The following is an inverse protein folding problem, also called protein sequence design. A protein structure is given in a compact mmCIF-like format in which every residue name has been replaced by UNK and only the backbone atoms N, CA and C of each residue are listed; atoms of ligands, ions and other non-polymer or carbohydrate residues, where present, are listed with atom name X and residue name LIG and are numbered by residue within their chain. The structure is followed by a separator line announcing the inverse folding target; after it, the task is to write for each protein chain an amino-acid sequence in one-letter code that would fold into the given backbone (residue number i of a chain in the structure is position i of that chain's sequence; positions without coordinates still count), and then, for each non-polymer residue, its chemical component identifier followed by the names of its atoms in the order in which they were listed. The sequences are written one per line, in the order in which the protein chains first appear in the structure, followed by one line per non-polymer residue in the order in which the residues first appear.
data_IF_144715876570
#
_entry.id   IF_144715876570
#
_cell.length_a   1.000
_cell.length_b   1.000
_cell.length_c   1.000
_cell.angle_alpha   90.00
_cell.angle_beta   90.00
_cell.angle_gamma   90.00
#
_symmetry.space_group_name_H-M   'P 1'
#
loop_
_entity.id
_entity.type
_entity.pdbx_description
1 polymer ?
#
# COMPACT_ATOMS: atom_id res chain seq x y z
N UNK A 1 -16.45 3.73 18.04
CA UNK A 1 -15.20 3.88 17.06
C UNK A 1 -14.30 3.23 17.43
N UNK A 2 -13.86 2.00 16.53
CA UNK A 2 -12.51 1.58 16.98
C UNK A 2 -11.31 2.09 16.81
N UNK A 3 -10.85 2.74 18.33
CA UNK A 3 -9.27 3.39 17.92
C UNK A 3 -8.47 2.44 17.46
N UNK A 4 -8.63 2.04 16.18
CA UNK A 4 -7.48 1.16 15.37
C UNK A 4 -6.14 1.55 15.56
N UNK A 5 -5.62 1.24 16.62
CA UNK A 5 -4.03 1.83 16.92
C UNK A 5 -2.88 1.11 16.06
N UNK A 6 -3.22 0.90 14.98
CA UNK A 6 -2.35 0.21 13.57
C UNK A 6 -1.33 1.23 13.16
N UNK A 7 -0.03 1.53 13.83
CA UNK A 7 0.55 2.85 13.18
C UNK A 7 1.08 3.32 11.69
N UNK A 8 0.84 2.22 11.20
CA UNK A 8 0.58 2.21 9.62
C UNK A 8 -0.76 2.30 8.88
N UNK A 9 -1.62 2.81 9.60
CA UNK A 9 -2.60 2.93 8.47
C UNK A 9 -2.64 4.41 8.35
N UNK A 10 -3.35 5.19 7.21
CA UNK A 10 -2.83 6.07 6.77
C UNK A 10 -3.99 7.25 7.48
N UNK A 11 -4.95 6.96 8.18
CA UNK A 11 -5.81 7.52 9.45
C UNK A 11 -5.04 7.88 10.53
N UNK A 12 -4.11 7.45 11.13
CA UNK A 12 -3.11 7.68 12.02
C UNK A 12 -1.92 8.75 12.09
N UNK A 13 -1.96 9.07 10.49
CA UNK A 13 -1.07 9.83 10.39
C UNK A 13 -1.14 10.93 9.69
N UNK A 14 -0.16 11.96 9.72
CA UNK A 14 -0.25 13.34 9.47
C UNK A 14 -0.76 13.33 8.19
N UNK A 15 -1.32 14.77 7.78
CA UNK A 15 -1.83 14.50 6.62
C UNK A 15 -1.30 15.62 5.34
N UNK A 16 -0.03 15.82 5.50
CA UNK A 16 1.11 16.18 4.97
C UNK A 16 2.10 14.97 4.65
N UNK A 17 2.27 13.68 5.77
CA UNK A 17 3.00 12.92 5.50
C UNK A 17 1.99 11.34 4.10
N UNK A 18 0.90 11.62 4.32
CA UNK A 18 0.23 11.24 3.35
C UNK A 18 0.57 11.49 1.67
N UNK A 19 0.14 13.73 1.66
CA UNK A 19 0.27 13.89 0.45
C UNK A 19 1.35 13.24 0.10
N UNK A 20 3.24 13.75 0.98
CA UNK A 20 4.31 13.40 0.36
C UNK A 20 4.25 11.75 -0.08
N UNK A 21 3.82 10.80 0.71
CA UNK A 21 4.00 9.33 0.39
C UNK A 21 2.88 9.34 -0.91
N UNK A 22 2.19 9.42 -1.33
CA UNK A 22 1.00 9.77 -2.53
C UNK A 22 1.78 10.19 -3.60
N UNK A 23 2.63 11.48 -3.28
CA UNK A 23 3.66 12.58 -4.24
C UNK A 23 4.67 11.40 -4.75
N UNK A 24 5.13 11.00 -3.91
CA UNK A 24 6.51 10.26 -3.93
C UNK A 24 5.93 8.88 -5.30
N UNK A 25 4.84 8.33 -4.67
CA UNK A 25 3.96 7.34 -5.46
C UNK A 25 3.80 7.55 -6.76
N UNK A 26 3.18 8.73 -6.96
CA UNK A 26 2.65 9.08 -8.46
C UNK A 26 4.54 10.03 -9.08
N UNK A 27 5.58 10.07 -8.78
CA UNK A 27 6.68 10.49 -9.33
C UNK A 27 7.41 9.44 -9.73
N UNK A 28 7.62 8.54 -9.34
CA UNK A 28 7.72 6.95 -9.31
C UNK A 28 7.83 6.65 -10.75
N UNK A 29 6.39 6.93 -11.58
CA UNK A 29 5.79 6.32 -12.83
C UNK A 29 5.97 7.51 -13.98
N UNK A 30 7.52 7.47 -14.35
CA UNK A 30 8.07 7.95 -15.16
C UNK A 30 7.51 8.06 -16.70
N UNK A 31 6.45 6.92 -16.95
CA UNK A 31 6.26 6.39 -18.57
C UNK A 31 4.69 6.17 -18.25
N UNK A 32 3.70 6.80 -17.39
CA UNK A 32 2.53 6.64 -17.35
C UNK A 32 2.22 5.57 -16.43
N UNK A 33 1.28 5.23 -15.33
CA UNK A 33 0.61 4.42 -14.45
C UNK A 33 0.58 2.75 -14.99
N UNK A 34 0.12 2.19 -14.24
CA UNK A 34 -1.07 1.07 -14.66
C UNK A 34 -2.08 1.36 -15.60
N UNK A 35 -2.56 2.33 -15.67
CA UNK A 35 -3.47 2.97 -16.81
C UNK A 35 -3.25 2.88 -18.07
N UNK A 36 -1.96 3.87 -18.38
CA UNK A 36 -1.24 3.84 -19.37
C UNK A 36 -0.40 2.90 -20.12
N UNK A 37 -0.39 1.47 -19.29
CA UNK A 37 0.12 0.57 -20.50
C UNK A 37 -0.70 -0.08 -21.11
N UNK A 38 -0.19 -1.12 -22.22
CA UNK A 38 -0.43 -2.02 -22.92
C UNK A 38 -1.52 -2.86 -22.16
N UNK A 39 -3.23 -3.12 -22.87
CA UNK A 39 -3.93 -3.60 -22.49
C UNK A 39 -3.57 -5.41 -22.21
N UNK A 40 -2.84 -6.17 -22.72
CA UNK A 40 -2.63 -7.36 -22.67
C UNK A 40 -1.30 -7.57 -21.45
N UNK A 41 -0.45 -6.12 -21.23
CA UNK A 41 0.43 -6.55 -20.22
C UNK A 41 -0.28 -6.20 -19.30
N UNK A 42 -1.56 -5.15 -18.87
CA UNK A 42 -1.84 -4.98 -17.92
C UNK A 42 -2.48 -6.32 -17.54
N UNK A 43 -3.56 -7.00 -18.46
CA UNK A 43 -4.07 -8.32 -18.42
C UNK A 43 -3.05 -9.20 -17.84
N UNK A 44 -1.76 -9.32 -18.15
CA UNK A 44 -1.08 -10.43 -17.83
C UNK A 44 -0.73 -9.97 -16.17
N UNK A 45 0.12 -9.03 -15.70
CA UNK A 45 0.09 -8.39 -14.67
C UNK A 45 -0.71 -8.57 -13.49
N UNK A 46 -2.32 -8.10 -14.02
CA UNK A 46 -3.60 -8.41 -13.42
C UNK A 46 -3.54 -9.84 -12.75
N UNK A 47 -3.53 -10.48 -13.68
CA UNK A 47 -3.63 -12.53 -13.63
C UNK A 47 -2.51 -12.78 -12.91
N UNK A 48 -1.38 -12.72 -13.26
CA UNK A 48 -0.32 -12.64 -12.02
C UNK A 48 -0.79 -12.63 -10.58
N UNK A 49 -1.06 -11.26 -10.13
CA UNK A 49 -1.60 -11.01 -8.87
C UNK A 49 -2.52 -11.60 -8.54
N UNK A 50 -3.51 -11.85 -8.92
CA UNK A 50 -4.70 -12.34 -8.71
C UNK A 50 -4.33 -14.14 -8.82
N UNK A 51 -3.41 -14.67 -9.16
CA UNK A 51 -3.13 -15.89 -9.13
C UNK A 51 -2.27 -16.16 -7.37
N UNK A 52 -1.59 -14.60 -7.40
CA UNK A 52 -0.53 -14.98 -6.14
C UNK A 52 -1.12 -14.15 -5.17
N UNK A 53 -2.29 -14.01 -4.91
CA UNK A 53 -3.20 -13.50 -4.16
C UNK A 53 -4.18 -14.65 -3.57
N UNK A 54 -4.18 -14.89 -2.14
CA UNK A 54 -4.90 -15.49 -1.30
C UNK A 54 -6.35 -15.52 -1.57
N UNK A 55 -7.16 -14.77 -2.54
CA UNK A 55 -8.28 -14.21 -2.66
C UNK A 55 -8.46 -12.76 -1.94
N UNK A 56 -10.26 -12.84 -2.16
CA UNK A 56 -10.66 -11.65 -1.42
C UNK A 56 -11.12 -12.07 -0.03
N UNK A 57 -10.80 -11.25 1.04
CA UNK A 57 -11.63 -11.58 2.20
C UNK A 57 -12.51 -10.67 2.88
N UNK A 58 -13.30 -11.62 3.17
CA UNK A 58 -15.09 -11.35 3.75
C UNK A 58 -14.74 -10.19 4.68
N UNK A 59 -15.59 -9.28 5.26
CA UNK A 59 -15.70 -8.47 6.06
C UNK A 59 -16.17 -9.55 7.35
N UNK A 60 -14.60 -8.71 8.35
CA UNK A 60 -14.09 -8.88 9.70
C UNK A 60 -13.26 -10.35 9.76
N UNK A 61 -13.04 -11.03 8.23
CA UNK A 61 -11.96 -12.04 8.17
C UNK A 61 -10.89 -11.73 9.12
N UNK A 62 -10.77 -12.57 9.78
CA UNK A 62 -9.13 -12.29 10.91
C UNK A 62 -7.79 -12.16 9.94
N UNK A 63 -7.43 -12.93 8.85
CA UNK A 63 -6.41 -12.95 7.85
C UNK A 63 -6.74 -11.50 6.96
N UNK A 64 -8.06 -11.25 6.89
CA UNK A 64 -7.71 -9.73 6.36
C UNK A 64 -7.02 -8.32 7.14
N UNK A 65 -7.71 -8.72 8.61
CA UNK A 65 -6.75 -8.20 10.25
C UNK A 65 -5.22 -8.39 9.99
N UNK A 66 -4.94 -9.54 9.95
CA UNK A 66 -3.47 -10.12 10.35
C UNK A 66 -2.84 -9.67 9.55
N UNK A 67 -3.40 -9.38 7.85
CA UNK A 67 -2.86 -8.77 6.66
C UNK A 67 -2.60 -7.71 6.74
N UNK A 68 -2.98 -6.60 6.98
CA UNK A 68 -3.35 -5.24 7.75
C UNK A 68 -2.56 -4.62 8.57
N UNK A 69 -2.86 -5.20 9.37
CA UNK A 69 -1.70 -4.74 10.26
C UNK A 69 -0.48 -5.28 10.09
N UNK A 70 0.23 -7.00 9.46
CA UNK A 70 1.32 -6.49 9.53
C UNK A 70 2.06 -5.85 8.04
N UNK A 71 1.13 -5.37 7.22
CA UNK A 71 1.39 -4.36 6.44
C UNK A 71 1.94 -3.39 7.47
N UNK A 72 1.14 -2.44 7.99
CA UNK A 72 0.98 -1.49 8.49
C UNK A 72 2.48 -1.52 9.32
N UNK A 73 2.99 -2.43 10.02
CA UNK A 73 3.74 -2.67 10.98
C UNK A 73 5.28 -2.43 10.42
N UNK A 74 4.93 -2.50 8.86
CA UNK A 74 6.43 -2.08 8.11
C UNK A 74 6.98 -0.62 8.32
N UNK A 75 5.96 0.18 8.43
CA UNK A 75 6.23 1.40 8.16
C UNK A 75 7.18 1.81 9.35
N UNK A 76 7.53 1.44 10.06
CA UNK A 76 8.58 1.82 11.55
C UNK A 76 9.77 2.31 11.14
N UNK A 77 10.34 1.86 9.98
CA UNK A 77 11.56 2.11 10.25
C UNK A 77 11.94 3.29 8.67
N UNK A 78 12.89 4.51 8.78
CA UNK A 78 13.48 5.15 8.26
C UNK A 78 12.44 6.76 8.83
N UNK A 79 12.83 7.06 9.66
CA UNK A 79 12.82 8.43 10.26
C UNK A 79 13.93 8.91 10.52
N UNK A 80 15.09 7.88 10.78
CA UNK A 80 16.53 8.74 11.48
C UNK A 80 17.41 8.04 10.36
N UNK A 81 18.08 8.47 9.35
CA UNK A 81 18.97 8.53 8.89
C UNK A 81 19.78 9.96 8.69
N UNK A 82 20.41 10.80 9.35
CA UNK A 82 21.38 12.00 8.97
C UNK A 82 22.05 11.28 7.85
N UNK A 83 21.79 12.42 7.17
CA UNK A 83 22.95 12.63 5.89
C UNK A 83 24.00 12.65 6.19
N UNK A 84 25.27 11.96 6.24
CA UNK A 84 26.70 12.45 6.21
C UNK A 84 27.30 11.76 5.42
#
# INVERSE_FOLDING_TARGET
MASNTNPGNFSNRPQEEVQNIASKGGQRSHRGGFASMDPEKQRNIASKGGQASSGSFESGDPRARAAGQKGGSRTSYDLDQPEE
#
